data_IF_357185166519
#
_entry.id   IF_357185166519
#
_cell.length_a   1.000
_cell.length_b   1.000
_cell.length_c   1.000
_cell.angle_alpha   90.00
_cell.angle_beta   90.00
_cell.angle_gamma   90.00
#
_symmetry.space_group_name_H-M   'P 1'
#
loop_
_entity.id
_entity.type
_entity.pdbx_description
1 polymer ?
#
# COMPACT_ATOMS: atom_id res chain seq x y z
N UNK A 1 4.44 -20.15 17.43
CA UNK A 1 3.95 -19.94 18.94
C UNK A 1 2.90 -18.90 18.27
N UNK A 2 1.75 -18.50 18.95
CA UNK A 2 0.86 -17.43 18.58
C UNK A 2 1.02 -15.89 19.08
N UNK A 3 2.81 -15.56 19.61
CA UNK A 3 2.82 -14.84 19.91
C UNK A 3 4.42 -14.32 18.84
N UNK A 4 4.61 -15.21 17.77
CA UNK A 4 5.65 -14.94 17.30
C UNK A 4 5.23 -13.89 16.40
N UNK A 5 6.01 -12.87 16.04
CA UNK A 5 6.00 -11.40 15.33
C UNK A 5 6.66 -12.03 14.25
N UNK A 6 5.76 -11.54 12.87
CA UNK A 6 5.90 -11.60 11.32
C UNK A 6 5.97 -10.16 11.12
N UNK A 7 6.81 -10.22 9.85
CA UNK A 7 6.46 -8.81 8.68
C UNK A 7 5.42 -8.76 7.93
N UNK A 8 4.58 -8.75 7.96
CA UNK A 8 3.54 -8.79 7.64
C UNK A 8 3.26 -7.85 6.28
N UNK A 9 4.23 -7.26 4.74
CA UNK A 9 4.14 -6.73 4.18
C UNK A 9 3.18 -6.17 3.79
N UNK A 10 2.40 -6.59 2.48
CA UNK A 10 1.29 -6.11 1.81
C UNK A 10 -0.15 -6.42 2.37
N UNK A 11 0.07 -7.11 3.20
CA UNK A 11 -0.98 -7.16 4.19
C UNK A 11 -1.41 -5.88 5.31
N UNK A 12 -0.45 -4.98 5.14
CA UNK A 12 -0.17 -3.73 5.86
C UNK A 12 -1.21 -2.71 5.07
N UNK A 13 -1.14 -2.72 3.72
CA UNK A 13 -2.63 -2.14 2.77
C UNK A 13 -3.86 -2.00 3.06
N UNK A 14 -4.32 -3.24 3.88
CA UNK A 14 -5.63 -3.07 4.34
C UNK A 14 -5.66 -2.02 5.84
N UNK A 15 -4.85 -2.29 6.64
CA UNK A 15 -4.31 -1.47 7.59
C UNK A 15 -4.46 -0.05 7.51
N UNK A 16 -3.68 0.56 6.14
CA UNK A 16 -3.40 2.12 6.17
C UNK A 16 -4.86 2.35 5.24
N UNK A 17 -5.58 1.31 4.51
CA UNK A 17 -7.01 1.51 3.96
C UNK A 17 -7.89 1.82 5.11
N UNK A 18 -8.30 1.39 6.25
CA UNK A 18 -8.58 2.06 7.40
C UNK A 18 -8.55 2.92 7.54
N UNK A 19 -6.88 3.45 7.94
CA UNK A 19 -6.69 4.54 8.74
C UNK A 19 -7.41 5.56 7.57
N UNK A 20 -7.40 5.77 6.44
CA UNK A 20 -7.73 6.34 5.29
C UNK A 20 -9.64 6.46 5.40
N UNK A 21 -9.95 5.82 5.66
CA UNK A 21 -11.47 5.73 5.99
C UNK A 21 -12.21 6.21 6.96
N UNK A 22 -10.87 6.07 8.07
CA UNK A 22 -11.51 6.72 9.34
C UNK A 22 -11.01 7.97 9.21
N UNK A 23 -10.44 8.88 8.43
CA UNK A 23 -10.50 10.00 7.77
C UNK A 23 -11.81 10.84 6.94
N UNK A 24 -12.02 9.68 6.16
CA UNK A 24 -13.39 9.98 5.13
C UNK A 24 -14.63 9.54 5.95
N UNK A 25 -15.22 9.60 6.86
CA UNK A 25 -15.80 9.04 7.89
C UNK A 25 -15.96 10.76 8.73
N UNK A 26 -14.70 11.48 8.55
CA UNK A 26 -14.47 12.28 9.53
C UNK A 26 -14.32 13.50 8.51
N UNK A 27 -14.86 13.71 7.13
CA UNK A 27 -15.07 14.27 6.28
C UNK A 27 -13.98 15.19 5.69
N UNK A 28 -12.68 14.45 6.11
CA UNK A 28 -11.51 15.24 5.68
C UNK A 28 -11.36 14.81 4.20
N UNK A 29 -11.29 14.07 3.78
CA UNK A 29 -11.55 13.98 2.06
C UNK A 29 -12.72 13.09 1.37
N UNK A 30 -13.42 13.66 0.55
CA UNK A 30 -13.75 12.71 -0.92
C UNK A 30 -13.52 11.71 -2.11
N UNK A 31 -13.64 10.47 -2.02
CA UNK A 31 -13.51 9.50 -3.18
C UNK A 31 -13.43 10.14 -4.40
N UNK A 32 -13.88 10.81 -5.14
CA UNK A 32 -13.87 11.95 -6.21
C UNK A 32 -13.57 13.34 -5.99
N UNK A 33 -12.47 13.57 -4.66
CA UNK A 33 -11.02 14.49 -4.62
C UNK A 33 -10.14 14.39 -5.64
N UNK A 34 -9.30 15.14 -6.41
CA UNK A 34 -8.33 15.03 -6.60
C UNK A 34 -6.83 15.08 -5.81
N UNK A 35 -6.33 13.97 -5.99
CA UNK A 35 -4.95 13.62 -5.55
C UNK A 35 -4.70 14.89 -4.82
N UNK A 36 -4.21 16.00 -6.12
CA UNK A 36 -3.73 17.06 -5.80
C UNK A 36 -3.94 18.25 -5.25
N UNK A 37 -5.08 17.50 -4.27
CA UNK A 37 -5.79 18.74 -3.20
C UNK A 37 -4.97 18.62 -2.08
N UNK A 38 -4.51 17.10 -1.79
CA UNK A 38 -3.53 16.86 -0.63
C UNK A 38 -2.21 16.61 -0.91
N UNK A 39 -1.67 16.15 -2.12
CA UNK A 39 -0.55 16.33 -2.37
C UNK A 39 0.18 16.83 -3.65
N UNK A 40 -0.03 18.29 -3.45
CA UNK A 40 -0.06 19.38 -4.90
C UNK A 40 1.46 18.97 -5.59
N UNK A 41 2.11 18.41 -5.30
CA UNK A 41 3.40 18.18 -5.54
C UNK A 41 3.23 17.07 -6.96
N UNK A 42 2.38 16.42 -7.24
CA UNK A 42 1.55 15.34 -8.72
C UNK A 42 0.96 16.37 -9.52
N UNK A 43 0.51 17.87 -9.41
CA UNK A 43 0.16 18.95 -10.37
C UNK A 43 0.46 18.78 -11.84
N UNK A 44 2.16 18.31 -11.92
CA UNK A 44 2.64 18.50 -13.22
C UNK A 44 3.12 17.22 -13.76
N UNK A 45 2.73 15.69 -12.75
CA UNK A 45 2.94 14.32 -13.52
C UNK A 45 2.61 14.11 -15.03
N UNK A 46 3.64 13.87 -15.99
CA UNK A 46 3.56 13.15 -17.45
C UNK A 46 3.04 11.61 -17.42
N UNK A 47 2.57 11.64 -18.39
CA UNK A 47 2.04 9.89 -18.12
C UNK A 47 2.73 9.70 -19.42
N UNK A 48 2.97 8.08 -19.35
CA UNK A 48 4.13 7.51 -20.66
C UNK A 48 2.38 7.19 -21.55
N UNK A 49 3.24 7.64 -22.61
CA UNK A 49 2.01 7.32 -23.85
C UNK A 49 2.21 6.32 -24.55
N UNK A 50 3.79 5.95 -24.88
CA UNK A 50 3.76 4.73 -25.57
C UNK A 50 5.68 4.54 -25.40
N UNK A 51 6.38 3.16 -25.17
CA UNK A 51 7.41 2.76 -25.04
C UNK A 51 8.02 2.11 -26.22
N UNK A 52 8.84 2.53 -27.25
CA UNK A 52 9.60 2.07 -27.71
C UNK A 52 10.51 0.85 -27.31
N UNK A 53 10.82 -0.03 -28.55
CA UNK A 53 11.56 -1.83 -28.38
C UNK A 53 12.71 -1.51 -27.89
N UNK A 54 13.19 -0.39 -28.14
CA UNK A 54 14.74 0.20 -26.87
C UNK A 54 14.26 1.00 -25.68
N UNK A 55 13.15 0.95 -25.31
CA UNK A 55 12.94 1.08 -23.59
C UNK A 55 12.34 2.59 -23.68
N UNK A 56 12.48 3.16 -24.58
CA UNK A 56 12.56 4.88 -24.70
C UNK A 56 10.89 5.15 -24.63
N UNK A 57 10.65 5.74 -23.33
CA UNK A 57 9.16 6.76 -23.25
C UNK A 57 9.16 8.06 -23.79
N UNK A 58 8.02 8.04 -24.58
CA UNK A 58 7.38 9.58 -24.85
C UNK A 58 5.80 9.41 -24.34
N UNK A 59 6.10 11.12 -23.51
CA UNK A 59 5.30 10.93 -22.34
C UNK A 59 4.64 12.18 -23.14
N UNK A 60 2.68 11.93 -22.42
CA UNK A 60 1.96 13.13 -22.60
C UNK A 60 1.35 13.93 -21.74
N UNK A 61 0.61 15.08 -21.39
CA UNK A 61 -0.18 15.73 -20.18
C UNK A 61 -0.83 14.39 -19.69
N UNK A 62 -1.04 14.59 -18.50
CA UNK A 62 -1.69 13.85 -17.36
C UNK A 62 -3.72 14.76 -18.18
N UNK A 63 -4.70 13.88 -18.52
CA UNK A 63 -5.41 14.37 -18.61
C UNK A 63 -6.51 14.93 -17.87
N UNK A 64 -6.21 14.84 -16.68
CA UNK A 64 -6.92 14.96 -15.10
C UNK A 64 -5.80 14.21 -13.87
N UNK A 65 -6.00 14.60 -12.90
CA UNK A 65 -5.83 14.61 -11.99
C UNK A 65 -5.79 12.85 -11.46
N UNK A 66 -5.25 11.38 -10.84
CA UNK A 66 -6.27 10.78 -9.92
C UNK A 66 -7.05 11.33 -9.34
N UNK A 67 -8.02 10.61 -9.07
CA UNK A 67 -8.62 10.58 -7.44
C UNK A 67 -8.31 9.82 -6.39
N UNK A 68 -8.73 10.35 -4.65
CA UNK A 68 -8.61 9.42 -3.88
C UNK A 68 -9.02 8.18 -4.24
N UNK A 69 -10.18 7.74 -4.77
CA UNK A 69 -10.53 6.02 -5.23
C UNK A 69 -9.41 5.33 -6.23
N UNK A 70 -9.04 6.19 -6.70
CA UNK A 70 -8.13 5.88 -7.71
C UNK A 70 -6.75 5.49 -7.78
N UNK A 71 -6.49 6.20 -6.43
CA UNK A 71 -5.17 5.32 -5.42
C UNK A 71 -5.24 4.31 -4.61
N UNK A 72 -6.60 4.21 -4.18
CA UNK A 72 -6.80 3.23 -3.14
C UNK A 72 -7.25 2.11 -3.96
N UNK A 73 -7.56 2.32 -5.04
CA UNK A 73 -7.63 0.96 -5.87
C UNK A 73 -6.47 0.59 -6.84
N UNK A 74 -5.56 1.38 -6.99
CA UNK A 74 -4.50 0.85 -7.71
C UNK A 74 -4.42 1.37 -8.98
N UNK A 75 -5.27 2.10 -9.48
CA UNK A 75 -5.80 2.58 -11.04
C UNK A 75 -5.46 4.20 -11.30
N UNK A 76 -4.59 4.55 -10.18
CA UNK A 76 -4.00 6.07 -10.41
C UNK A 76 -2.84 6.00 -11.29
N UNK A 77 -2.16 4.82 -12.22
CA UNK A 77 -1.21 5.08 -13.01
C UNK A 77 0.08 4.94 -12.71
N UNK A 78 0.28 4.93 -10.97
CA UNK A 78 1.34 4.74 -10.44
C UNK A 78 2.41 3.83 -10.71
N UNK A 79 3.41 3.71 -10.50
CA UNK A 79 4.74 2.42 -10.46
C UNK A 79 4.93 1.78 -8.95
N UNK A 80 5.54 0.84 -8.95
CA UNK A 80 6.09 0.39 -7.92
C UNK A 80 7.65 0.14 -7.41
N UNK A 81 8.21 -0.26 -8.78
CA UNK A 81 9.45 -0.96 -8.41
C UNK A 81 9.84 -1.93 -8.80
N UNK A 82 8.96 -3.28 -9.04
CA UNK A 82 8.85 -4.50 -8.68
C UNK A 82 9.00 -5.29 -10.13
N UNK A 83 8.10 -4.63 -11.39
CA UNK A 83 8.07 -4.94 -12.38
C UNK A 83 9.98 -4.83 -13.27
N UNK A 84 10.59 -5.67 -13.71
CA UNK A 84 12.00 -5.70 -13.67
C UNK A 84 12.30 -4.82 -15.19
N UNK A 85 11.62 -5.24 -15.84
CA UNK A 85 11.49 -4.42 -18.07
C UNK A 85 11.07 -3.62 -17.53
N UNK A 86 9.93 -2.66 -16.94
CA UNK A 86 9.41 -1.69 -17.22
C UNK A 86 10.02 -0.47 -16.83
N UNK A 87 10.16 0.75 -17.83
CA UNK A 87 11.24 1.60 -17.72
C UNK A 87 10.35 2.65 -16.80
N UNK A 88 8.97 2.55 -16.11
CA UNK A 88 8.56 3.40 -14.70
C UNK A 88 8.88 2.55 -13.80
N UNK A 89 9.00 1.28 -13.44
CA UNK A 89 9.51 1.00 -12.54
C UNK A 89 10.88 0.92 -12.32
N UNK A 90 12.13 0.73 -13.12
CA UNK A 90 12.92 1.18 -13.14
C UNK A 90 13.64 2.74 -12.42
N UNK A 91 12.87 3.25 -12.98
CA UNK A 91 13.23 5.13 -12.34
C UNK A 91 12.47 4.91 -11.26
N UNK A 92 11.57 4.05 -10.50
CA UNK A 92 11.69 3.71 -8.78
C UNK A 92 12.72 3.27 -8.22
N UNK A 93 13.07 2.00 -9.07
CA UNK A 93 14.82 1.55 -8.01
C UNK A 93 15.37 2.97 -8.35
N UNK A 94 15.71 3.05 -9.63
CA UNK A 94 17.02 4.16 -9.42
C UNK A 94 16.86 5.27 -8.56
N UNK A 95 15.52 5.59 -8.31
CA UNK A 95 15.40 6.76 -7.43
C UNK A 95 14.94 6.83 -5.78
N UNK A 96 15.36 5.14 -6.20
CA UNK A 96 15.47 4.62 -4.75
C UNK A 96 14.25 4.85 -3.79
N UNK A 97 12.77 5.19 -4.37
CA UNK A 97 11.61 5.67 -4.05
C UNK A 97 11.37 4.94 -2.22
N UNK A 98 11.15 3.18 -2.33
CA UNK A 98 11.05 2.67 -1.52
C UNK A 98 12.14 2.85 0.06
N UNK A 99 13.61 3.05 -0.64
CA UNK A 99 14.56 3.54 0.40
C UNK A 99 14.67 4.97 0.70
N UNK A 100 13.39 5.33 0.93
CA UNK A 100 13.19 7.23 1.46
C UNK A 100 13.21 7.37 2.91
N UNK A 101 13.45 7.92 3.15
CA UNK A 101 13.82 8.31 4.71
C UNK A 101 12.44 9.35 5.37
N UNK A 102 11.50 9.46 4.75
CA UNK A 102 10.24 10.54 4.82
C UNK A 102 9.39 9.85 3.60
N UNK A 103 8.04 9.96 4.54
CA UNK A 103 6.84 10.04 3.23
C UNK A 103 6.67 10.90 2.36
N UNK A 104 7.11 11.97 2.79
CA UNK A 104 7.41 13.31 2.12
C UNK A 104 8.41 12.94 1.28
N UNK A 105 9.49 12.65 0.98
CA UNK A 105 10.63 12.33 0.42
C UNK A 105 10.50 11.66 -0.36
N UNK A 106 9.82 9.98 -0.19
CA UNK A 106 9.30 9.52 -1.14
C UNK A 106 7.91 10.05 -1.90
N UNK A 107 7.11 11.06 -1.38
CA UNK A 107 6.10 11.59 -2.37
C UNK A 107 7.23 12.86 -3.55
N UNK A 108 8.00 13.04 -2.86
CA UNK A 108 8.89 14.43 -3.98
C UNK A 108 9.55 13.42 -5.09
N UNK A 109 9.80 11.92 -4.57
CA UNK A 109 10.85 11.18 -5.45
C UNK A 109 9.79 11.03 -6.69
N UNK A 110 8.31 9.81 -6.36
CA UNK A 110 7.11 10.02 -6.97
C UNK A 110 7.03 11.35 -8.07
N UNK A 111 7.06 11.88 -7.41
CA UNK A 111 7.23 13.05 -8.19
C UNK A 111 7.87 13.31 -9.52
N UNK A 112 8.48 13.18 -9.45
CA UNK A 112 9.23 13.12 -10.50
C UNK A 112 9.26 11.50 -11.60
N UNK A 113 8.25 10.92 -11.39
CA UNK A 113 8.41 9.71 -12.04
C UNK A 113 6.85 9.84 -13.11
N UNK A 114 6.87 9.52 -14.31
CA UNK A 114 6.11 9.58 -14.70
C UNK A 114 4.86 8.29 -14.57
N UNK A 115 3.33 8.73 -14.47
CA UNK A 115 2.14 7.82 -14.90
C UNK A 115 2.90 6.39 -15.51
N UNK A 116 2.42 4.95 -15.35
CA UNK A 116 2.56 4.02 -16.06
C UNK A 116 1.15 4.44 -17.04
N UNK A 117 -0.28 5.28 -16.84
CA UNK A 117 -1.21 4.96 -18.20
C UNK A 117 -2.17 6.38 -17.22
N UNK A 118 -2.53 6.71 -18.17
CA UNK A 118 -3.91 7.65 -17.98
C UNK A 118 -4.80 7.01 -16.34
N UNK A 119 -5.14 8.27 -15.56
CA UNK A 119 -5.27 7.93 -14.27
C UNK A 119 -6.85 7.45 -14.64
N UNK A 120 -7.25 6.12 -14.31
CA UNK A 120 -8.71 5.18 -13.86
C UNK A 120 -8.70 4.49 -15.66
N UNK A 121 -7.99 4.12 -16.37
CA UNK A 121 -7.59 3.30 -17.52
C UNK A 121 -7.07 2.04 -17.21
N UNK A 122 -6.53 1.74 -16.12
CA UNK A 122 -5.93 0.59 -16.22
C UNK A 122 -5.51 -0.09 -14.50
N UNK A 123 -5.47 -1.09 -14.35
CA UNK A 123 -5.09 -1.36 -12.92
C UNK A 123 -3.51 -2.05 -13.23
N UNK A 124 -2.95 -1.05 -11.91
CA UNK A 124 -1.44 -1.75 -11.65
C UNK A 124 -1.03 -1.49 -10.25
N UNK A 125 -0.51 -2.83 -9.44
CA UNK A 125 -0.28 -2.56 -7.84
C UNK A 125 0.95 -2.03 -7.91
N UNK A 126 0.84 -0.94 -6.96
CA UNK A 126 1.72 0.44 -7.00
C UNK A 126 2.02 0.87 -5.46
N UNK A 127 2.72 1.44 -5.93
CA UNK A 127 3.27 2.75 -4.53
C UNK A 127 2.24 3.82 -4.23
N UNK A 128 1.01 3.28 -4.50
CA UNK A 128 -0.09 4.31 -4.24
C UNK A 128 -0.68 3.97 -2.72
N UNK A 129 -0.39 2.91 -1.96
CA UNK A 129 -0.69 3.07 -1.09
C UNK A 129 0.49 3.24 0.03
N UNK A 130 1.69 3.70 0.08
CA UNK A 130 2.24 4.17 0.66
C UNK A 130 2.30 6.02 0.36
N UNK A 131 1.58 6.32 -0.64
CA UNK A 131 1.05 7.91 -0.86
C UNK A 131 0.11 8.32 0.04
N UNK A 132 -0.84 7.35 0.50
CA UNK A 132 -1.86 6.96 1.18
C UNK A 132 -1.21 7.22 2.43
N UNK A 133 -0.31 6.59 3.13
CA UNK A 133 0.40 6.65 3.92
C UNK A 133 0.56 8.13 4.78
N UNK A 134 1.27 8.87 3.54
CA UNK A 134 1.79 10.62 3.62
C UNK A 134 0.54 11.50 3.80
N UNK A 135 -0.69 10.80 3.23
CA UNK A 135 -2.46 11.51 3.55
C UNK A 135 -2.64 11.11 4.68
N UNK A 136 -2.57 10.51 5.49
CA UNK A 136 -3.17 10.11 6.77
C UNK A 136 -2.26 11.41 8.01
N UNK A 137 -0.94 11.29 7.40
CA UNK A 137 0.08 12.24 8.15
C UNK A 137 -0.15 13.64 8.00
N UNK A 138 -0.84 14.11 6.96
CA UNK A 138 -0.67 15.31 6.58
C UNK A 138 -2.32 15.61 6.70
N UNK A 139 -3.22 14.50 6.60
CA UNK A 139 -4.47 14.87 7.65
C UNK A 139 -4.78 14.96 9.03
N UNK A 140 -4.20 14.54 9.34
CA UNK A 140 -4.42 13.87 11.07
C UNK A 140 -2.92 14.78 11.66
N UNK A 141 -1.93 15.46 11.00
CA UNK A 141 -1.14 15.84 11.87
C UNK A 141 -0.38 15.28 12.78
N UNK A 142 -0.10 13.39 12.49
CA UNK A 142 0.84 12.54 13.14
C UNK A 142 1.97 11.78 12.44
N UNK A 143 2.62 11.12 12.95
CA UNK A 143 2.61 10.14 12.17
C UNK A 143 2.07 9.14 11.80
N UNK A 144 2.06 8.19 10.81
CA UNK A 144 1.14 7.21 10.16
C UNK A 144 1.31 5.95 11.13
N UNK A 145 2.46 5.78 11.76
CA UNK A 145 2.08 4.84 13.06
C UNK A 145 1.44 5.43 14.20
N UNK A 146 1.53 6.62 14.82
CA UNK A 146 1.11 7.11 15.89
C UNK A 146 -0.14 7.30 15.76
N UNK A 147 -1.32 7.71 14.35
CA UNK A 147 -2.37 7.47 13.67
C UNK A 147 -2.92 6.06 13.95
N UNK A 148 -2.26 5.38 13.38
CA UNK A 148 -2.88 3.90 13.58
C UNK A 148 -3.22 3.15 14.89
N UNK A 149 -1.30 3.16 15.96
CA UNK A 149 -1.78 2.83 17.22
C UNK A 149 -2.76 3.48 18.04
N UNK A 150 -3.10 4.86 17.67
CA UNK A 150 -4.24 5.30 18.28
C UNK A 150 -5.53 5.14 17.84
N UNK A 151 -5.97 5.13 16.54
CA UNK A 151 -6.91 4.95 16.24
C UNK A 151 -7.45 3.59 16.08
N UNK A 152 -6.50 2.68 15.28
CA UNK A 152 -6.84 0.94 14.93
C UNK A 152 -6.30 0.06 16.20
N UNK A 153 -5.08 -0.08 16.42
CA UNK A 153 -4.39 -0.87 17.56
C UNK A 153 -4.43 -1.04 18.74
N UNK A 154 -4.66 0.06 19.39
CA UNK A 154 -4.94 0.27 20.50
C UNK A 154 -6.22 0.27 21.01
N UNK A 155 -6.97 0.74 20.43
CA UNK A 155 -8.32 0.26 20.33
C UNK A 155 -9.02 -1.38 20.12
N UNK A 156 -8.26 -2.06 19.21
CA UNK A 156 -8.85 -3.28 18.68
C UNK A 156 -7.80 -4.28 19.96
N UNK A 157 -7.12 -3.79 20.72
CA UNK A 157 -5.81 -4.40 21.57
C UNK A 157 -5.06 -5.55 20.79
N UNK A 158 -4.14 -4.54 19.77
CA UNK A 158 -3.72 -5.39 18.94
C UNK A 158 -1.96 -4.66 19.20
N UNK A 159 -1.72 -4.80 20.39
CA UNK A 159 -0.28 -4.52 21.11
C UNK A 159 1.13 -4.99 20.24
N UNK A 160 0.88 -5.65 19.55
CA UNK A 160 2.16 -6.42 18.99
C UNK A 160 1.93 -6.00 16.99
N UNK A 161 1.49 -5.08 17.01
CA UNK A 161 0.96 -4.41 15.45
C UNK A 161 1.82 -3.31 15.46
N UNK A 162 2.76 -2.98 14.99
CA UNK A 162 3.76 -1.50 14.80
C UNK A 162 4.33 -1.92 13.45
N UNK A 163 5.25 -0.88 13.32
CA UNK A 163 6.13 -0.18 12.20
C UNK A 163 7.29 -1.13 12.58
N UNK A 164 7.81 -1.51 13.75
CA UNK A 164 8.84 -1.92 14.55
C UNK A 164 8.31 -2.95 15.66
N UNK A 165 9.05 -3.53 16.15
CA UNK A 165 8.73 -4.52 17.53
C UNK A 165 10.01 -4.06 18.96
N UNK A 166 10.49 -3.27 19.00
CA UNK A 166 11.06 -3.01 19.74
C UNK A 166 12.33 -3.84 20.53
N UNK A 167 13.56 -3.74 20.99
CA UNK A 167 14.79 -4.58 20.71
C UNK A 167 14.24 -5.65 22.14
N UNK A 168 13.21 -5.31 22.77
CA UNK A 168 12.45 -6.24 23.63
C UNK A 168 11.80 -7.44 23.43
N UNK A 169 10.95 -7.48 22.21
CA UNK A 169 10.40 -8.16 21.58
C UNK A 169 11.09 -8.90 20.10
N UNK A 170 12.96 -8.37 20.16
CA UNK A 170 13.24 -9.10 18.62
C UNK A 170 13.19 -10.20 18.80
N UNK A 171 13.02 -10.92 19.77
CA UNK A 171 13.58 -12.58 20.07
C UNK A 171 11.97 -13.55 19.18
N UNK A 172 10.95 -12.40 19.33
CA UNK A 172 9.89 -13.12 18.81
C UNK A 172 10.04 -12.92 17.36
N UNK A 173 10.93 -11.92 16.67
CA UNK A 173 10.44 -11.68 15.13
C UNK A 173 11.02 -13.13 14.31
N UNK A 174 10.11 -13.33 13.42
CA UNK A 174 10.09 -14.41 12.69
C UNK A 174 11.58 -14.30 11.31
N UNK A 175 12.85 -14.86 11.22
CA UNK A 175 13.36 -15.14 10.21
C UNK A 175 12.94 -15.22 9.36
N UNK A 176 12.77 -14.78 8.30
CA UNK A 176 12.49 -14.64 6.44
C UNK A 176 13.74 -15.89 5.71
N UNK A 177 13.12 -16.52 5.31
CA UNK A 177 13.70 -17.36 4.45
C UNK A 177 13.28 -17.49 3.00
N UNK A 178 14.19 -17.91 1.90
CA UNK A 178 13.95 -18.06 0.40
C UNK A 178 14.95 -18.89 0.04
N UNK A 179 14.78 -19.79 -1.17
CA UNK A 179 15.30 -21.07 -1.79
C UNK A 179 16.57 -20.46 -2.72
N UNK A 180 17.41 -20.21 -2.43
CA UNK A 180 18.72 -19.80 -2.93
C UNK A 180 19.28 -20.94 -4.28
N UNK A 181 18.66 -20.49 -5.34
CA UNK A 181 19.12 -21.37 -6.01
C UNK A 181 20.80 -22.32 -7.01
N UNK A 182 21.33 -21.22 -6.43
CA UNK A 182 22.72 -21.25 -6.75
C UNK A 182 23.38 -22.41 -5.22
N UNK A 183 22.72 -22.70 -4.60
CA UNK A 183 23.11 -23.25 -3.49
C UNK A 183 22.23 -24.73 -3.35
N UNK A 184 21.15 -24.48 -3.98
CA UNK A 184 19.91 -25.70 -3.89
C UNK A 184 19.34 -25.86 -2.72
N UNK A 185 19.46 -25.06 -1.83
CA UNK A 185 18.99 -25.08 -0.90
C UNK A 185 18.12 -23.59 -0.06
N UNK A 186 17.69 -23.68 1.14
CA UNK A 186 16.87 -22.69 1.91
C UNK A 186 17.87 -21.87 2.80
N UNK A 187 18.00 -20.66 2.28
CA UNK A 187 19.01 -20.02 3.55
C UNK A 187 18.22 -19.06 4.16
N UNK A 188 18.32 -18.24 5.06
CA UNK A 188 17.90 -16.77 5.49
C UNK A 188 18.14 -15.72 4.83
N UNK A 189 16.85 -14.88 4.20
CA UNK A 189 16.95 -14.32 3.27
C UNK A 189 17.57 -12.68 4.48
N UNK A 190 18.73 -12.50 3.42
CA UNK A 190 19.54 -10.84 4.18
C UNK A 190 19.03 -9.54 3.12
N UNK A 191 18.39 -10.35 2.02
CA UNK A 191 17.59 -9.21 0.84
C UNK A 191 16.46 -9.46 0.44
N UNK A 192 15.58 -8.45 0.31
CA UNK A 192 14.37 -9.16 -0.64
C UNK A 192 14.27 -7.92 -1.35
N UNK A 193 14.07 -8.52 -3.06
CA UNK A 193 14.13 -7.99 -4.18
C UNK A 193 15.02 -6.71 -4.11
N UNK A 194 16.46 -7.51 -3.89
CA UNK A 194 17.36 -6.66 -3.71
C UNK A 194 17.70 -5.45 -3.66
N UNK A 195 16.92 -5.23 -2.10
CA UNK A 195 17.22 -4.42 -0.83
C UNK A 195 17.11 -5.14 0.29
N UNK A 196 18.36 -4.54 1.20
CA UNK A 196 18.47 -5.09 2.33
C UNK A 196 17.61 -5.33 3.32
N UNK A 197 17.28 -6.42 3.74
CA UNK A 197 16.50 -6.23 5.07
C UNK A 197 15.97 -5.71 6.21
N UNK A 198 15.15 -4.72 6.19
CA UNK A 198 14.93 -3.44 7.00
C UNK A 198 15.69 -3.98 8.46
N UNK A 199 16.20 -3.15 9.40
CA UNK A 199 15.54 -4.05 10.97
C UNK A 199 14.69 -3.27 11.95
N UNK A 200 13.83 -4.62 11.70
CA UNK A 200 12.47 -4.10 12.07
C UNK A 200 12.63 -3.93 13.55
N UNK A 201 13.56 -4.00 14.65
CA UNK A 201 13.87 -3.89 15.62
C UNK A 201 14.47 -2.68 16.88
N UNK A 202 14.00 -1.11 15.46
CA UNK A 202 14.53 0.00 14.89
C UNK A 202 13.12 0.62 14.68
N UNK A 203 12.86 1.85 14.84
CA UNK A 203 12.42 2.37 13.99
C UNK A 203 12.48 3.29 12.62
N UNK A 204 11.44 2.62 12.04
CA UNK A 204 11.97 3.02 10.46
C UNK A 204 12.42 4.09 10.23
N UNK A 205 13.15 4.95 9.46
CA UNK A 205 12.96 6.13 8.86
C UNK A 205 11.85 6.50 7.99
N UNK A 206 11.14 5.60 7.40
CA UNK A 206 9.67 6.30 6.95
C UNK A 206 8.90 4.57 7.42
N UNK A 207 7.68 5.37 7.57
CA UNK A 207 6.09 4.30 7.38
C UNK A 207 6.06 4.00 6.77
N UNK A 208 6.00 2.93 5.66
CA UNK A 208 6.17 2.63 4.69
C UNK A 208 3.82 1.90 4.87
N UNK A 209 3.03 2.56 4.67
CA UNK A 209 1.88 2.18 4.75
C UNK A 209 1.63 0.96 3.05
N UNK A 210 2.28 1.33 2.41
CA UNK A 210 2.18 -0.51 1.28
C UNK A 210 3.25 -1.82 2.31
N UNK A 211 3.58 -1.69 3.02
CA UNK A 211 4.13 -2.74 3.64
C UNK A 211 5.45 -2.91 4.62
N UNK A 212 5.10 -1.90 5.35
CA UNK A 212 5.87 -1.87 6.81
C UNK A 212 5.66 -1.93 8.11
N UNK A 213 4.25 -2.89 8.25
CA UNK A 213 4.26 -3.08 9.57
C UNK A 213 4.57 -4.58 9.85
N UNK A 214 4.74 -4.90 11.27
CA UNK A 214 4.82 -6.30 11.83
C UNK A 214 3.67 -6.31 12.66
N UNK A 215 3.59 -7.73 12.85
CA UNK A 215 2.22 -7.77 13.29
C UNK A 215 2.40 -9.36 13.99
N UNK A 216 0.89 -10.11 14.89
CA UNK A 216 0.83 -11.51 15.09
C UNK A 216 0.23 -11.74 14.33
N UNK A 217 -0.38 -13.06 14.18
CA UNK A 217 -1.45 -13.98 13.77
C UNK A 217 -2.95 -13.75 14.73
N UNK A 218 -2.76 -13.29 16.50
CA UNK A 218 -3.65 -13.02 16.83
C UNK A 218 -4.03 -11.26 16.86
N UNK A 219 -2.84 -10.48 16.92
CA UNK A 219 -2.97 -9.56 16.19
C UNK A 219 -3.98 -9.11 14.75
N UNK A 220 -3.32 -9.41 13.85
CA UNK A 220 -4.12 -9.45 12.55
C UNK A 220 -5.63 -9.88 12.52
N UNK A 221 -5.90 -10.95 13.30
CA UNK A 221 -7.07 -11.97 13.42
C UNK A 221 -8.32 -10.91 13.87
N UNK A 222 -7.70 -10.17 15.06
CA UNK A 222 -8.58 -9.27 15.74
C UNK A 222 -9.47 -8.02 14.38
N UNK A 223 -8.12 -7.40 13.94
CA UNK A 223 -8.02 -6.72 12.86
C UNK A 223 -9.28 -7.58 11.91
N UNK A 224 -8.68 -7.96 11.27
CA UNK A 224 -10.03 -8.85 10.25
C UNK A 224 -11.28 -9.01 10.90
N UNK A 225 -11.47 -9.85 12.09
CA UNK A 225 -12.86 -9.79 12.53
C UNK A 225 -13.26 -8.69 12.85
N UNK A 226 -12.87 -7.15 13.23
CA UNK A 226 -13.57 -6.28 13.01
C UNK A 226 -14.04 -6.10 11.75
N UNK A 227 -12.94 -5.81 10.63
CA UNK A 227 -14.28 -5.78 9.49
C UNK A 227 -15.29 -6.45 8.70
N UNK A 228 -15.02 -8.04 9.43
CA UNK A 228 -15.94 -9.02 9.02
C UNK A 228 -17.69 -9.06 10.10
N UNK A 229 -17.29 -8.41 11.39
CA UNK A 229 -18.45 -7.39 12.01
C UNK A 229 -18.95 -6.64 11.60
N UNK A 230 -18.87 -5.56 10.40
CA UNK A 230 -19.00 -4.31 10.17
C UNK A 230 -18.61 -3.14 10.31
N UNK A 231 -16.97 -3.18 11.34
CA UNK A 231 -16.43 -1.96 11.29
C UNK A 231 -15.97 -2.19 12.70
N UNK A 232 -16.87 -3.44 13.69
CA UNK A 232 -16.56 -3.32 14.94
C UNK A 232 -16.24 -4.47 15.56
N UNK A 233 -15.27 -4.81 16.57
CA UNK A 233 -14.95 -5.54 17.42
C UNK A 233 -15.16 -4.78 19.37
N UNK A 234 -15.22 -6.02 20.27
CA UNK A 234 -15.63 -5.71 21.43
C UNK A 234 -15.97 -4.74 22.30
N UNK A 235 -17.21 -4.46 21.03
CA UNK A 235 -18.18 -3.23 21.78
C UNK A 235 -17.13 -1.89 21.05
N UNK A 236 -15.94 -1.68 20.53
CA UNK A 236 -15.56 -0.72 20.23
C UNK A 236 -15.50 -1.01 18.42
N UNK A 237 -16.15 0.38 17.85
CA UNK A 237 -16.80 0.94 16.20
C UNK A 237 -14.63 1.56 16.16
N UNK A 238 -14.60 1.02 14.87
CA UNK A 238 -13.39 1.35 14.11
C UNK A 238 -14.09 2.63 12.75
N UNK A 239 -15.04 1.59 12.24
CA UNK A 239 -15.87 2.33 10.78
C UNK A 239 -17.27 1.89 10.99
N UNK A 240 -17.71 2.15 10.14
CA UNK A 240 -19.32 2.67 9.89
C UNK A 240 -19.17 1.16 9.05
N UNK A 241 -20.51 0.41 9.03
CA UNK A 241 -21.02 -1.16 8.22
C UNK A 241 -20.77 -0.28 7.35
N UNK A 242 -20.98 0.77 6.25
CA UNK A 242 -21.46 1.20 5.09
C UNK A 242 -20.06 1.30 4.48
N UNK A 243 -19.25 2.15 5.39
CA UNK A 243 -18.16 2.30 4.87
C UNK A 243 -16.92 0.80 4.93
N UNK A 244 -17.33 0.04 5.63
CA UNK A 244 -16.61 -1.55 5.27
C UNK A 244 -17.34 -2.31 4.29
N UNK A 245 -18.33 -1.88 3.93
CA UNK A 245 -19.38 -2.51 2.70
C UNK A 245 -18.86 -1.85 1.76
N UNK A 246 -18.52 -0.14 1.78
CA UNK A 246 -17.89 0.21 0.63
C UNK A 246 -16.32 -0.03 0.09
N UNK A 247 -15.42 -0.25 1.19
CA UNK A 247 -14.61 -0.84 1.03
C UNK A 247 -14.32 -2.38 0.46
N UNK A 248 -15.34 -2.89 0.64
CA UNK A 248 -15.22 -4.77 0.08
C UNK A 248 -16.53 -4.49 -1.00
N UNK A 249 -16.49 -3.21 -1.65
CA UNK A 249 -17.35 -3.10 -3.07
C UNK A 249 -16.29 -3.09 -4.68
N UNK A 250 -16.30 -4.20 -5.34
CA UNK A 250 -15.51 -3.66 -6.68
C UNK A 250 -15.82 -2.35 -6.90
N UNK A 251 -14.90 -1.90 -7.42
CA UNK A 251 -14.66 -0.17 -7.77
C UNK A 251 -13.81 -0.46 -9.01
N UNK A 252 -13.47 -1.18 -9.46
CA UNK A 252 -12.55 -1.74 -10.96
C UNK A 252 -13.66 -1.22 -12.09
N UNK A 253 -14.13 0.02 -12.57
CA UNK A 253 -14.40 0.05 -14.18
C UNK A 253 -14.05 -1.19 -14.85
N UNK A 254 -15.66 -1.47 -15.44
CA UNK A 254 -15.32 -2.91 -16.37
C UNK A 254 -14.25 -2.92 -17.35
N UNK A 255 -14.26 -1.67 -18.00
CA UNK A 255 -13.56 -1.01 -18.94
C UNK A 255 -12.11 -0.45 -18.78
N UNK A 256 -11.59 -1.03 -17.38
CA UNK A 256 -10.25 -0.68 -16.76
C UNK A 256 -9.61 -2.20 -17.30
N UNK A 257 -8.26 -2.10 -18.16
CA UNK A 257 -7.80 -2.90 -18.31
C UNK A 257 -6.76 -3.54 -16.95
N UNK A 258 -6.28 -4.78 -16.67
CA UNK A 258 -5.26 -5.29 -15.92
C UNK A 258 -3.98 -5.72 -16.11
N UNK A 259 -3.26 -4.65 -16.15
CA UNK A 259 -1.84 -5.36 -16.56
C UNK A 259 -0.82 -5.90 -15.20
N UNK A 260 -0.74 -7.51 -16.05
CA UNK A 260 0.23 -7.94 -15.61
C UNK A 260 1.85 -7.29 -15.15
N UNK A 261 1.71 -6.95 -13.75
CA UNK A 261 2.89 -6.35 -12.93
C UNK A 261 3.91 -7.54 -12.82
N UNK A 262 4.18 -8.72 -13.38
CA UNK A 262 4.76 -9.59 -12.77
C UNK A 262 5.18 -10.12 -11.62
N UNK A 263 4.31 -9.62 -10.70
CA UNK A 263 4.00 -10.12 -8.97
C UNK A 263 2.69 -10.64 -8.54
N UNK A 264 2.53 -11.94 -9.70
CA UNK A 264 1.07 -12.79 -9.16
C UNK A 264 0.23 -11.80 -9.08
N UNK A 265 0.21 -10.88 -8.28
CA UNK A 265 -1.13 -10.19 -7.63
C UNK A 265 -2.14 -9.87 -8.91
N UNK A 266 -3.15 -10.19 -8.89
CA UNK A 266 -4.35 -10.11 -9.50
C UNK A 266 -4.67 -10.68 -10.85
N UNK A 267 -4.97 -11.94 -11.00
CA UNK A 267 -5.81 -12.00 -12.46
C UNK A 267 -6.88 -11.82 -11.66
N UNK A 268 -7.42 -10.35 -12.38
CA UNK A 268 -9.18 -9.93 -12.15
C UNK A 268 -9.66 -11.34 -13.10
N UNK A 269 -11.00 -11.70 -13.38
CA UNK A 269 -12.05 -12.05 -13.29
C UNK A 269 -13.19 -12.19 -12.78
N UNK A 270 -14.34 -12.71 -14.05
CA UNK A 270 -15.37 -12.34 -13.37
C UNK A 270 -15.70 -12.14 -12.09
N UNK A 271 -15.22 -13.62 -10.60
CA UNK A 271 -15.35 -13.70 -10.15
C UNK A 271 -14.65 -12.93 -8.87
N UNK A 272 -13.60 -12.14 -9.35
CA UNK A 272 -12.54 -11.24 -9.04
C UNK A 272 -12.68 -9.83 -9.19
N UNK A 273 -12.68 -8.77 -8.56
CA UNK A 273 -12.52 -7.44 -8.29
C UNK A 273 -11.53 -6.48 -7.38
N UNK A 274 -11.84 -5.79 -7.29
CA UNK A 274 -10.66 -4.55 -6.00
C UNK A 274 -11.55 -3.62 -5.62
N UNK A 275 -11.54 -3.42 -4.05
CA UNK A 275 -12.20 -2.62 -3.47
C UNK A 275 -11.40 -1.62 -2.95
N UNK A 276 -11.78 -0.66 -1.70
CA UNK A 276 -10.38 0.21 -1.11
C UNK A 276 -9.73 -0.39 -0.73
N UNK A 277 -8.43 -0.88 -1.30
CA UNK A 277 -7.19 -1.52 -0.72
C UNK A 277 -6.98 -3.15 -0.25
N UNK A 278 -8.09 -3.68 -0.66
CA UNK A 278 -8.03 -4.53 -0.92
C UNK A 278 -8.93 -5.29 -2.14
N UNK A 279 -8.37 -6.78 -2.31
CA UNK A 279 -9.10 -7.65 -2.88
C UNK A 279 -10.14 -8.31 -2.86
N UNK A 280 -11.43 -7.91 -3.61
CA UNK A 280 -12.82 -8.40 -3.54
C UNK A 280 -12.97 -10.01 -4.12
N UNK A 281 -14.03 -10.33 -3.06
CA UNK A 281 -14.78 -11.44 -4.81
C UNK A 281 -16.36 -10.84 -5.12
N UNK A 282 -16.38 -11.09 -6.43
CA UNK A 282 -17.34 -10.61 -6.82
C UNK A 282 -18.21 -11.50 -6.75
N UNK A 283 -19.33 -11.35 -6.84
CA UNK A 283 -20.72 -12.48 -7.08
C UNK A 283 -20.86 -12.42 -8.70
N UNK A 284 -20.61 -13.79 -9.17
CA UNK A 284 -20.24 -14.24 -10.33
C UNK A 284 -21.78 -14.38 -11.39
#
# INVERSE_FOLDING_TARGET
SQDTVFRIYSMTKPVTGVAMMILFEEGKWRLDDPVTRYVPEFKNLRVVKSISKDGKMELEDMKRPPTMREIMSHTAGFGYGLADEHPVDKMFREKEVLSSTSLKQMVDRVATIPLMFQPGTNWYYSASVDIQGYIVEKLSGQTLGQFMQNRIFAPLKMPDTAFFTGPEKANRLAAVYMFDRDLGKIVEAKQLFGVDMPDYTKPPAAESGGGGLVSTTMDYARFSQMLANGGELDGVRILSPATVELMGTNVIPKNVLVSNNGTGVASFNEAVGFGLDFQVATDA
#
